data_IF_680858581302
#
_entry.id   IF_680858581302
#
_cell.length_a   1.000
_cell.length_b   1.000
_cell.length_c   1.000
_cell.angle_alpha   90.00
_cell.angle_beta   90.00
_cell.angle_gamma   90.00
#
_symmetry.space_group_name_H-M   'P 1'
#
loop_
_entity.id
_entity.type
_entity.pdbx_description
1 polymer ?
#
# COMPACT_ATOMS: atom_id res chain seq x y z
N UNK A 1 12.35 75.47 14.29
CA UNK A 1 12.08 74.69 15.42
C UNK A 1 11.53 72.94 14.85
N UNK A 2 12.24 72.11 14.42
CA UNK A 2 12.35 70.78 13.90
C UNK A 2 13.33 70.04 14.66
N UNK A 3 14.63 70.41 14.78
CA UNK A 3 15.73 69.56 15.08
C UNK A 3 15.54 68.86 16.58
N UNK A 4 14.71 69.75 17.49
CA UNK A 4 14.75 69.45 19.14
C UNK A 4 13.81 67.98 18.92
N UNK A 5 12.15 67.97 17.86
CA UNK A 5 11.54 67.11 18.22
C UNK A 5 12.02 65.59 17.68
N UNK A 6 12.96 65.56 17.04
CA UNK A 6 13.73 64.27 16.17
C UNK A 6 14.27 63.81 17.45
N UNK A 7 15.12 64.56 18.54
CA UNK A 7 15.99 63.85 19.45
C UNK A 7 15.10 63.21 20.70
N UNK A 8 13.65 64.10 21.14
CA UNK A 8 12.55 63.48 22.12
C UNK A 8 12.22 62.50 21.62
N UNK A 9 11.97 61.92 20.44
CA UNK A 9 11.52 60.82 19.95
C UNK A 9 12.36 59.28 19.85
N UNK A 10 13.18 60.15 19.68
CA UNK A 10 14.64 58.77 19.91
C UNK A 10 14.95 58.19 21.10
N UNK A 11 15.16 59.27 21.96
CA UNK A 11 15.09 58.69 23.39
C UNK A 11 14.34 58.53 24.53
N UNK A 12 12.96 58.47 23.60
CA UNK A 12 11.27 57.55 24.25
C UNK A 12 11.13 56.48 23.42
N UNK A 13 12.08 55.90 22.44
CA UNK A 13 11.66 54.33 21.65
C UNK A 13 13.03 53.82 22.36
N UNK A 14 13.84 54.60 22.69
CA UNK A 14 15.29 53.68 23.45
C UNK A 14 14.59 52.70 24.78
N UNK A 15 13.66 54.23 25.48
CA UNK A 15 13.57 53.42 26.48
C UNK A 15 12.28 52.60 27.01
N UNK A 16 11.70 52.67 25.85
CA UNK A 16 10.64 51.44 25.77
C UNK A 16 11.23 50.03 25.24
N UNK A 17 12.15 50.18 24.45
CA UNK A 17 13.12 49.12 23.76
C UNK A 17 13.48 48.32 25.41
N UNK A 18 14.37 49.01 25.85
CA UNK A 18 14.61 48.33 27.29
C UNK A 18 13.72 48.01 28.33
N UNK A 19 12.78 48.72 28.23
CA UNK A 19 11.27 48.22 29.36
C UNK A 19 10.84 46.86 28.69
N UNK A 20 10.50 46.44 27.50
CA UNK A 20 10.16 45.39 26.96
C UNK A 20 10.98 44.16 27.11
N UNK A 21 12.37 44.44 26.82
CA UNK A 21 13.62 43.26 27.27
C UNK A 21 13.74 42.98 28.73
N UNK A 22 13.26 44.03 29.92
CA UNK A 22 13.25 43.66 30.94
C UNK A 22 12.18 43.17 31.68
N UNK A 23 11.07 43.31 31.37
CA UNK A 23 9.85 42.91 31.57
C UNK A 23 9.23 41.59 31.10
N UNK A 24 10.14 40.76 29.90
CA UNK A 24 10.12 39.44 29.87
C UNK A 24 10.53 38.37 31.44
N UNK A 25 9.05 37.85 31.57
CA UNK A 25 8.87 37.09 32.67
C UNK A 25 9.81 35.90 32.40
N UNK A 26 11.01 35.89 32.64
CA UNK A 26 11.72 34.59 33.10
C UNK A 26 11.36 33.78 34.16
N UNK A 27 10.02 33.07 33.63
CA UNK A 27 9.59 32.26 34.76
C UNK A 27 10.76 30.91 34.73
N UNK A 28 11.33 30.14 35.69
CA UNK A 28 11.77 28.75 35.73
C UNK A 28 11.17 28.18 35.28
N UNK A 29 10.77 27.35 33.61
CA UNK A 29 10.41 26.46 33.34
C UNK A 29 11.11 25.30 33.59
N UNK A 30 10.51 24.78 34.85
CA UNK A 30 10.62 23.29 35.28
C UNK A 30 10.93 22.63 33.94
N UNK A 31 12.19 21.42 33.92
CA UNK A 31 12.46 21.03 32.63
C UNK A 31 11.53 20.47 32.44
N UNK A 32 11.00 21.03 31.33
CA UNK A 32 9.91 20.03 29.89
C UNK A 32 11.20 18.67 29.48
N UNK A 33 10.75 17.73 30.02
CA UNK A 33 11.54 16.38 29.44
C UNK A 33 11.11 16.30 28.27
N UNK A 34 12.40 16.97 27.67
CA UNK A 34 12.33 16.27 26.25
C UNK A 34 11.91 15.53 25.73
N UNK A 35 10.77 15.20 25.59
CA UNK A 35 9.89 14.17 24.80
C UNK A 35 11.14 13.79 23.24
N UNK A 36 12.18 12.53 23.90
CA UNK A 36 13.00 12.15 22.92
C UNK A 36 12.44 11.74 21.63
N UNK A 37 12.22 12.08 20.84
CA UNK A 37 11.89 11.81 19.69
C UNK A 37 12.01 10.13 19.52
N UNK A 38 10.94 10.01 19.60
CA UNK A 38 10.62 8.00 19.55
C UNK A 38 10.67 7.90 18.20
N UNK A 39 12.20 7.25 18.14
CA UNK A 39 12.71 6.60 16.46
C UNK A 39 11.08 5.50 16.40
N UNK A 40 10.47 5.79 15.55
CA UNK A 40 9.38 4.37 15.82
C UNK A 40 10.35 3.08 15.35
N UNK A 41 10.76 2.58 16.34
CA UNK A 41 11.49 1.01 15.74
C UNK A 41 10.48 -0.30 15.49
N UNK A 42 9.44 -0.25 15.69
CA UNK A 42 8.56 -0.64 14.65
C UNK A 42 8.99 -1.24 13.72
N UNK A 43 8.88 -2.73 13.08
CA UNK A 43 8.71 -3.65 12.08
C UNK A 43 8.31 -3.05 11.35
N UNK A 44 8.60 -3.28 9.69
CA UNK A 44 7.67 -3.19 8.66
C UNK A 44 6.61 -3.87 8.84
N UNK A 45 6.48 -5.19 9.23
CA UNK A 45 5.59 -5.66 9.42
C UNK A 45 4.63 -5.17 10.77
N UNK A 46 4.73 -5.08 11.92
CA UNK A 46 4.18 -4.09 12.98
C UNK A 46 3.52 -3.11 12.38
N UNK A 47 4.52 -1.98 11.69
CA UNK A 47 3.72 -0.64 10.77
C UNK A 47 2.43 -1.06 9.94
N UNK A 48 2.78 -2.02 8.86
CA UNK A 48 1.74 -2.88 7.99
C UNK A 48 0.84 -2.58 8.94
N UNK A 49 0.46 -3.79 9.96
CA UNK A 49 -0.25 -4.28 10.77
C UNK A 49 -0.98 -3.09 11.42
N UNK A 50 -0.45 -2.45 12.42
CA UNK A 50 -0.66 -0.69 12.87
C UNK A 50 -2.01 -0.27 12.00
N UNK A 51 -1.52 -0.28 10.40
CA UNK A 51 -2.60 0.59 9.43
C UNK A 51 -3.68 -0.29 8.75
N UNK A 52 -3.59 -1.58 9.26
CA UNK A 52 -4.42 -2.25 8.67
C UNK A 52 -5.55 -2.45 10.10
N UNK A 53 -5.17 -2.51 11.12
CA UNK A 53 -6.03 -2.89 12.27
C UNK A 53 -6.42 -1.14 12.50
N UNK A 54 -6.32 0.00 11.89
CA UNK A 54 -6.59 0.79 12.43
C UNK A 54 -7.54 1.54 11.15
N UNK A 55 -7.82 0.75 9.93
CA UNK A 55 -8.53 0.81 8.88
C UNK A 55 -9.80 0.14 8.70
N UNK A 56 -8.78 -1.23 8.97
CA UNK A 56 -9.96 -2.24 8.75
C UNK A 56 -10.37 -2.92 10.32
N UNK A 57 -10.47 -2.20 11.21
CA UNK A 57 -10.46 -3.30 12.39
C UNK A 57 -9.76 -4.34 13.11
N UNK A 58 -9.11 -5.54 11.82
CA UNK A 58 -7.86 -6.05 12.63
C UNK A 58 -6.76 -6.78 11.17
N UNK A 59 -5.80 -7.19 11.86
CA UNK A 59 -4.89 -7.30 11.15
C UNK A 59 -4.65 -8.89 11.56
N UNK A 60 -4.57 -10.04 10.68
CA UNK A 60 -4.79 -11.63 11.24
C UNK A 60 -2.87 -12.04 10.66
N UNK A 61 -2.56 -11.02 9.78
CA UNK A 61 -1.10 -11.96 9.48
C UNK A 61 -0.47 -11.08 8.21
N UNK A 62 1.07 -10.85 8.07
CA UNK A 62 1.35 -10.44 6.67
C UNK A 62 1.54 -11.90 6.28
N UNK A 63 1.43 -12.27 4.55
CA UNK A 63 1.29 -13.38 3.87
C UNK A 63 2.96 -13.55 3.33
N UNK A 64 2.97 -12.31 2.92
CA UNK A 64 4.09 -12.60 1.71
C UNK A 64 4.65 -10.95 1.34
N UNK A 65 6.06 -11.00 1.69
CA UNK A 65 7.17 -9.74 1.31
C UNK A 65 7.97 -9.96 -0.29
N UNK A 66 7.23 -9.71 -1.36
CA UNK A 66 8.22 -9.77 -2.68
C UNK A 66 9.32 -8.24 -2.73
N UNK A 67 10.30 -8.33 -2.82
CA UNK A 67 11.53 -7.99 -2.71
C UNK A 67 11.47 -7.07 -3.92
N UNK A 68 11.29 -7.86 -5.37
CA UNK A 68 11.15 -7.57 -6.41
C UNK A 68 9.95 -6.20 -6.89
N UNK A 69 8.74 -7.02 -6.57
CA UNK A 69 7.95 -5.98 -6.94
C UNK A 69 7.35 -5.03 -5.68
N UNK A 70 7.75 -5.07 -4.60
CA UNK A 70 7.79 -3.85 -4.10
C UNK A 70 5.96 -3.87 -3.23
N UNK A 71 5.78 -5.13 -3.66
CA UNK A 71 4.35 -5.98 -2.71
C UNK A 71 4.44 -6.66 -1.10
N UNK A 72 3.12 -6.15 -1.00
CA UNK A 72 3.40 -7.13 0.73
C UNK A 72 2.09 -7.40 0.61
N UNK A 73 1.52 -9.20 1.18
CA UNK A 73 0.06 -9.30 0.49
C UNK A 73 -0.14 -9.49 2.40
N UNK A 74 -1.40 -8.59 3.19
CA UNK A 74 -1.67 -9.11 4.67
C UNK A 74 -3.59 -9.32 4.24
N UNK A 75 -3.42 -10.07 5.51
CA UNK A 75 -4.63 -10.87 6.14
C UNK A 75 -5.45 -9.93 6.75
N UNK A 76 -6.81 -9.91 6.64
CA UNK A 76 -7.38 -9.52 7.72
C UNK A 76 -8.50 -10.22 7.76
N UNK A 77 -9.91 -10.33 8.70
CA UNK A 77 -10.86 -10.72 8.86
C UNK A 77 -11.97 -11.39 7.24
N UNK A 78 -11.95 -10.07 6.32
CA UNK A 78 -12.53 -10.02 5.33
C UNK A 78 -11.88 -10.61 4.11
N UNK A 79 -10.86 -10.24 4.09
CA UNK A 79 -9.98 -10.88 2.60
C UNK A 79 -8.56 -10.59 3.06
N UNK A 80 -7.75 -10.44 1.96
CA UNK A 80 -6.29 -10.24 1.34
C UNK A 80 -6.34 -8.96 0.57
N UNK A 81 -5.29 -7.96 0.96
CA UNK A 81 -5.05 -6.82 0.11
C UNK A 81 -3.32 -6.75 -0.35
N UNK A 82 -3.39 -6.55 -1.15
CA UNK A 82 -1.72 -5.78 -1.69
C UNK A 82 -1.43 -4.71 -0.98
N UNK A 83 -0.45 -4.33 -0.73
CA UNK A 83 0.65 -3.05 -0.26
C UNK A 83 1.68 -2.88 -0.57
N UNK A 84 1.78 -1.37 -1.12
CA UNK A 84 2.70 -1.23 -1.73
C UNK A 84 3.68 -0.84 -1.15
N UNK A 85 4.93 -0.77 -0.79
CA UNK A 85 6.31 -0.64 -0.21
C UNK A 85 7.07 0.96 -0.62
N UNK A 86 7.60 1.35 0.49
CA UNK A 86 9.12 1.89 -0.74
C UNK A 86 10.18 1.12 -1.12
N UNK A 87 10.85 2.04 -1.95
CA UNK A 87 12.35 1.38 -2.28
C UNK A 87 12.81 0.71 -1.82
N UNK A 88 13.11 0.68 -0.65
CA UNK A 88 13.68 -0.08 0.31
C UNK A 88 13.19 -0.97 1.20
N UNK A 89 11.59 -1.24 0.73
CA UNK A 89 11.39 -2.22 1.67
C UNK A 89 10.89 -2.10 3.45
N UNK A 90 11.19 -0.89 4.19
CA UNK A 90 11.11 -0.44 5.23
C UNK A 90 9.82 0.62 5.41
N UNK A 91 8.64 0.67 4.36
CA UNK A 91 7.97 1.68 5.26
C UNK A 91 6.54 1.10 3.96
N UNK A 92 5.64 1.65 4.61
CA UNK A 92 4.29 1.15 3.95
C UNK A 92 4.00 2.28 3.09
N UNK A 93 3.67 2.72 1.93
CA UNK A 93 3.19 3.28 1.70
C UNK A 93 1.61 3.86 1.04
N UNK A 94 1.02 2.78 0.83
CA UNK A 94 -0.20 3.29 0.68
C UNK A 94 -1.19 1.27 -0.18
N UNK A 95 -2.37 1.01 0.45
CA UNK A 95 -2.87 -0.14 0.08
C UNK A 95 -3.54 0.10 -1.57
N UNK A 96 -3.17 -1.50 -1.58
CA UNK A 96 -4.08 -1.12 -3.03
C UNK A 96 -5.44 -2.10 -3.05
N UNK A 97 -6.16 -1.06 -3.99
CA UNK A 97 -7.34 -1.63 -3.62
C UNK A 97 -7.85 -2.18 -4.97
N UNK A 98 -9.36 -2.85 -5.66
CA UNK A 98 -10.03 -3.62 -4.51
C UNK A 98 -9.43 -4.82 -3.39
N UNK A 99 -9.59 -4.93 -2.22
CA UNK A 99 -9.27 -6.31 -1.92
C UNK A 99 -9.49 -7.51 -1.90
N UNK A 100 -9.36 -8.57 -2.40
CA UNK A 100 -9.43 -9.87 -2.46
C UNK A 100 -10.14 -10.65 -1.37
N UNK A 101 -11.31 -10.59 -1.50
CA UNK A 101 -12.91 -10.66 -0.61
C UNK A 101 -13.37 -12.48 -0.40
N UNK A 102 -12.52 -12.89 0.67
CA UNK A 102 -13.16 -14.27 1.04
C UNK A 102 -14.32 -14.48 0.86
N UNK A 103 -15.54 -13.92 1.11
CA UNK A 103 -17.36 -14.17 0.67
C UNK A 103 -17.64 -14.16 -0.87
N UNK A 104 -17.23 -13.02 -0.80
CA UNK A 104 -17.34 -12.32 -2.60
C UNK A 104 -16.48 -14.20 -3.70
N UNK A 105 -15.34 -14.41 -2.95
CA UNK A 105 -14.68 -15.50 -3.57
C UNK A 105 -15.07 -16.76 -3.59
N UNK A 106 -15.95 -17.01 -2.31
CA UNK A 106 -16.40 -17.98 -1.94
C UNK A 106 -17.98 -18.27 -2.30
N UNK A 107 -18.75 -17.17 -2.67
CA UNK A 107 -20.12 -17.36 -3.02
C UNK A 107 -19.95 -17.25 -4.63
N UNK A 108 -19.28 -16.69 -5.42
CA UNK A 108 -19.45 -16.30 -6.73
C UNK A 108 -18.67 -17.79 -7.30
N UNK A 109 -18.56 -18.21 -6.84
CA UNK A 109 -17.77 -19.61 -7.55
C UNK A 109 -18.40 -19.89 -8.89
N UNK A 110 -19.72 -19.81 -9.28
CA UNK A 110 -20.00 -20.91 -10.69
C UNK A 110 -19.71 -19.37 -11.83
N UNK A 111 -20.15 -17.93 -11.23
CA UNK A 111 -20.02 -16.83 -11.96
C UNK A 111 -18.37 -16.62 -12.36
N UNK A 112 -17.53 -16.29 -11.28
CA UNK A 112 -16.51 -16.04 -11.51
C UNK A 112 -15.67 -16.97 -12.31
N UNK A 113 -15.68 -18.67 -12.59
CA UNK A 113 -15.26 -19.58 -12.72
C UNK A 113 -13.73 -19.84 -11.68
N UNK A 114 -12.73 -20.94 -12.32
CA UNK A 114 -11.75 -20.96 -11.06
C UNK A 114 -11.18 -20.08 -10.68
N UNK A 115 -11.30 -19.03 -11.13
CA UNK A 115 -10.60 -17.71 -10.79
C UNK A 115 -11.29 -16.41 -10.36
N UNK A 116 -10.65 -15.51 -9.60
CA UNK A 116 -11.07 -14.01 -9.20
C UNK A 116 -10.14 -13.22 -9.56
N UNK A 117 -10.09 -12.27 -10.35
CA UNK A 117 -8.90 -11.16 -10.31
C UNK A 117 -9.54 -9.84 -10.63
N UNK A 118 -8.38 -9.08 -10.11
CA UNK A 118 -9.15 -7.33 -10.04
C UNK A 118 -7.27 -6.87 -11.17
N UNK A 119 -7.55 -5.86 -11.40
CA UNK A 119 -6.40 -4.83 -12.11
C UNK A 119 -6.44 -3.88 -12.04
N UNK A 120 -5.22 -3.31 -11.35
CA UNK A 120 -5.33 -2.26 -11.03
C UNK A 120 -3.93 -1.20 -11.89
N UNK A 121 -4.43 -0.37 -12.19
CA UNK A 121 -3.90 0.47 -12.90
C UNK A 121 -2.93 2.08 -12.21
N UNK A 122 -1.76 2.15 -12.71
CA UNK A 122 -1.03 3.06 -11.64
C UNK A 122 -0.96 3.35 -10.76
N UNK A 123 -0.28 1.63 -10.00
CA UNK A 123 0.03 1.27 -8.18
C UNK A 123 1.08 2.29 -8.14
N UNK A 124 1.87 2.41 -9.32
CA UNK A 124 3.13 3.27 -8.89
C UNK A 124 3.26 3.73 -11.07
N UNK A 125 4.33 5.05 -10.66
CA UNK A 125 4.42 5.33 -12.20
C UNK A 125 5.09 4.43 -13.06
N UNK A 126 4.02 4.13 -14.45
CA UNK A 126 4.71 2.81 -15.03
C UNK A 126 4.67 1.63 -14.95
N UNK A 127 3.74 1.14 -13.75
CA UNK A 127 3.51 -0.17 -12.86
C UNK A 127 1.76 -0.03 -12.67
N UNK A 128 1.34 -1.18 -13.22
CA UNK A 128 0.24 -1.90 -12.53
C UNK A 128 0.34 -3.43 -12.41
N UNK A 129 -1.01 -3.86 -11.74
CA UNK A 129 -1.13 -5.31 -10.60
C UNK A 129 -2.07 -5.96 -11.42
N UNK A 130 -1.74 -7.00 -11.35
CA UNK A 130 -2.91 -7.62 -11.87
C UNK A 130 -2.87 -9.08 -10.54
N UNK A 131 -4.10 -8.86 -10.19
CA UNK A 131 -3.93 -10.07 -8.53
C UNK A 131 -5.26 -10.37 -8.26
N UNK A 132 -5.31 -11.60 -7.94
CA UNK A 132 -6.37 -12.83 -7.12
C UNK A 132 -6.20 -13.76 -6.84
N UNK A 133 -7.73 -14.52 -6.52
CA UNK A 133 -7.56 -15.68 -5.69
C UNK A 133 -7.98 -16.86 -6.95
N UNK A 134 -7.45 -18.19 -6.47
CA UNK A 134 -7.84 -19.20 -7.22
C UNK A 134 -7.61 -20.34 -6.53
N UNK A 135 -8.58 -21.48 -6.65
CA UNK A 135 -8.43 -22.79 -6.08
C UNK A 135 -7.41 -23.60 -6.41
N UNK A 136 -6.47 -24.83 -5.98
CA UNK A 136 -5.61 -25.62 -6.28
C UNK A 136 -6.13 -26.47 -7.36
N UNK A 137 -7.32 -26.48 -8.05
CA UNK A 137 -7.40 -27.00 -9.39
C UNK A 137 -6.90 -25.94 -10.36
N UNK A 138 -6.44 -24.70 -10.02
CA UNK A 138 -6.06 -23.96 -10.76
C UNK A 138 -4.27 -24.29 -10.68
N UNK A 139 -3.43 -24.53 -11.58
CA UNK A 139 -2.39 -25.51 -11.60
C UNK A 139 -1.09 -24.09 -12.01
N UNK A 140 -1.57 -23.65 -13.30
CA UNK A 140 -0.88 -22.54 -14.21
C UNK A 140 -1.64 -21.76 -14.43
N UNK A 141 -1.61 -20.05 -14.63
CA UNK A 141 -2.02 -19.46 -15.15
C UNK A 141 -0.98 -18.72 -16.16
N UNK A 142 -1.67 -18.19 -17.23
CA UNK A 142 -1.27 -17.41 -18.11
C UNK A 142 -1.86 -16.03 -18.36
N UNK A 143 -1.26 -14.86 -18.61
CA UNK A 143 -1.94 -13.66 -18.93
C UNK A 143 -1.80 -13.70 -20.08
N UNK A 144 -2.73 -13.83 -21.26
CA UNK A 144 -2.68 -13.63 -22.67
C UNK A 144 -2.53 -12.16 -22.91
N UNK A 145 -3.21 -11.53 -22.10
CA UNK A 145 -3.90 -9.75 -22.58
C UNK A 145 -2.51 -9.33 -22.68
N UNK A 146 -1.70 -9.70 -21.46
CA UNK A 146 -0.31 -9.41 -21.43
C UNK A 146 0.80 -9.83 -21.83
N UNK A 147 1.06 -10.31 -23.50
CA UNK A 147 2.13 -11.02 -23.72
C UNK A 147 2.23 -12.34 -23.29
N UNK A 148 1.40 -13.00 -22.94
CA UNK A 148 1.56 -15.00 -21.97
C UNK A 148 2.24 -14.57 -20.92
N UNK A 149 2.35 -13.77 -19.93
CA UNK A 149 2.64 -13.59 -18.76
C UNK A 149 2.38 -14.87 -17.83
N UNK A 150 2.99 -15.47 -17.42
CA UNK A 150 2.68 -16.34 -15.96
C UNK A 150 3.31 -15.79 -14.67
N UNK A 151 2.12 -15.34 -13.98
CA UNK A 151 2.16 -14.46 -12.61
C UNK A 151 2.83 -15.42 -11.60
N UNK A 152 2.87 -14.68 -10.65
CA UNK A 152 3.69 -15.59 -8.94
C UNK A 152 2.77 -15.52 -8.11
N UNK A 153 2.77 -16.70 -7.55
CA UNK A 153 1.90 -17.23 -6.81
C UNK A 153 2.21 -17.54 -5.48
N UNK A 154 1.36 -17.44 -4.35
CA UNK A 154 1.85 -18.25 -3.08
C UNK A 154 0.51 -19.02 -2.29
N UNK A 155 1.04 -19.93 -1.63
CA UNK A 155 -0.36 -20.42 -0.98
C UNK A 155 -0.74 -19.88 0.18
N UNK A 156 -2.32 -20.00 0.86
CA UNK A 156 -2.45 -19.18 1.74
C UNK A 156 -3.83 -20.40 3.10
N UNK A 157 -3.96 -21.30 2.59
CA UNK A 157 -4.61 -21.80 3.31
C UNK A 157 -5.96 -22.62 2.74
N UNK A 158 -6.46 -24.11 2.79
CA UNK A 158 -7.55 -24.50 2.72
C UNK A 158 -7.76 -24.92 0.64
N UNK A 159 -6.60 -25.04 0.68
CA UNK A 159 -6.78 -24.76 -1.28
C UNK A 159 -6.55 -23.54 -1.64
N UNK A 160 -6.61 -22.71 -1.49
CA UNK A 160 -6.76 -20.89 -1.39
C UNK A 160 -5.22 -20.27 -1.76
N UNK A 161 -5.27 -19.78 -2.97
CA UNK A 161 -3.68 -19.59 -3.73
C UNK A 161 -4.06 -18.03 -4.34
N UNK A 162 -3.20 -17.17 -3.86
CA UNK A 162 -2.96 -16.17 -4.01
C UNK A 162 -2.14 -15.99 -5.59
N UNK A 163 -2.63 -15.22 -6.80
CA UNK A 163 -1.76 -14.92 -7.80
C UNK A 163 -1.51 -13.62 -8.15
N UNK A 164 -0.29 -12.94 -8.51
CA UNK A 164 -0.07 -11.57 -8.90
C UNK A 164 1.07 -11.38 -9.82
N UNK A 165 1.17 -10.36 -10.65
CA UNK A 165 1.87 -9.92 -11.25
C UNK A 165 1.33 -8.37 -11.53
N UNK A 166 2.92 -7.74 -11.28
CA UNK A 166 3.16 -6.59 -11.15
C UNK A 166 4.23 -6.17 -12.54
N UNK A 167 3.15 -5.10 -13.47
CA UNK A 167 3.63 -5.26 -15.11
C UNK A 167 3.95 -3.97 -15.27
N UNK A 168 4.86 -3.46 -15.96
CA UNK A 168 5.72 -2.41 -16.73
C UNK A 168 5.00 -2.00 -17.64
N UNK A 169 3.54 -1.10 -16.81
CA UNK A 169 2.81 -0.19 -18.00
C UNK A 169 1.84 0.36 -16.88
N UNK A 170 1.27 1.75 -17.38
CA UNK A 170 0.34 2.71 -16.79
C UNK A 170 -0.99 1.81 -16.75
N UNK A 171 -1.10 1.08 -17.69
CA UNK A 171 -2.46 0.27 -17.52
C UNK A 171 -2.95 -1.27 -18.60
N UNK A 172 -3.35 -2.06 -17.95
CA UNK A 172 -3.63 -3.16 -18.58
C UNK A 172 -4.20 -3.13 -19.64
N UNK A 173 -4.57 -4.41 -20.12
CA UNK A 173 -5.60 -4.21 -21.40
C UNK A 173 -6.96 -5.12 -20.60
N UNK A 174 -8.10 -4.55 -20.58
CA UNK A 174 -9.02 -5.21 -20.11
C UNK A 174 -9.89 -5.83 -21.18
N UNK A 175 -10.81 -6.75 -21.31
CA UNK A 175 -10.57 -8.06 -20.05
C UNK A 175 -9.90 -8.13 -19.89
N UNK A 176 -8.83 -9.05 -18.32
CA UNK A 176 -7.71 -9.54 -18.61
C UNK A 176 -7.87 -10.98 -19.17
N UNK A 177 -7.14 -11.46 -20.12
CA UNK A 177 -7.71 -12.29 -20.95
C UNK A 177 -6.68 -13.38 -20.26
N UNK A 178 -6.88 -15.16 -20.17
CA UNK A 178 -6.04 -15.64 -18.94
C UNK A 178 -6.57 -17.25 -19.89
N UNK A 179 -5.31 -18.34 -19.73
CA UNK A 179 -5.61 -19.12 -19.33
C UNK A 179 -5.28 -19.80 -18.72
N UNK A 180 -6.11 -21.07 -17.85
CA UNK A 180 -5.70 -21.94 -16.77
C UNK A 180 -5.85 -23.06 -16.94
N UNK A 181 -4.53 -23.97 -16.48
CA UNK A 181 -4.41 -25.22 -16.80
C UNK A 181 -4.69 -26.13 -15.30
N UNK A 182 -4.65 -27.28 -15.59
CA UNK A 182 -4.54 -27.92 -14.38
C UNK A 182 -3.69 -28.94 -14.07
N UNK A 183 -3.35 -29.85 -13.39
CA UNK A 183 -2.18 -30.64 -13.08
C UNK A 183 -1.87 -31.51 -14.33
N UNK A 184 -2.64 -31.88 -15.14
CA UNK A 184 -2.28 -32.81 -16.59
C UNK A 184 -1.77 -31.97 -17.52
N UNK A 185 -1.81 -30.34 -17.14
CA UNK A 185 -1.45 -29.57 -18.29
C UNK A 185 -2.91 -29.19 -19.25
N UNK A 186 -3.95 -29.92 -18.87
CA UNK A 186 -4.76 -29.49 -19.43
C UNK A 186 -5.71 -27.99 -19.30
N UNK A 187 -6.51 -27.63 -20.49
CA UNK A 187 -6.66 -26.06 -20.18
C UNK A 187 -8.18 -26.39 -19.44
N UNK A 188 -8.47 -26.01 -18.48
CA UNK A 188 -9.62 -25.68 -17.47
C UNK A 188 -10.67 -24.50 -17.59
N UNK A 189 -9.85 -23.54 -18.18
CA UNK A 189 -10.51 -22.28 -18.23
C UNK A 189 -9.79 -21.38 -19.58
N UNK A 190 -10.70 -20.53 -20.26
CA UNK A 190 -10.06 -20.08 -21.36
C UNK A 190 -9.46 -20.63 -22.02
N UNK A 191 -8.38 -19.71 -22.89
CA UNK A 191 -7.88 -20.43 -24.18
C UNK A 191 -7.13 -19.58 -25.39
N UNK A 192 -6.45 -19.47 -25.95
CA UNK A 192 -6.52 -18.76 -27.64
C UNK A 192 -7.54 -19.29 -28.07
N UNK A 193 -8.72 -18.30 -28.37
CA UNK A 193 -9.83 -18.78 -29.79
C UNK A 193 -8.62 -18.97 -30.26
N UNK A 194 -8.12 -19.95 -31.02
CA UNK A 194 -7.46 -19.72 -32.78
C UNK A 194 -8.10 -18.66 -33.56
N UNK A 195 -6.96 -17.48 -33.65
CA UNK A 195 -7.26 -16.50 -34.71
C UNK A 195 -7.58 -17.08 -35.94
N UNK A 196 -8.77 -17.41 -36.62
CA UNK A 196 -9.41 -17.91 -37.68
C UNK A 196 -8.38 -17.01 -38.73
#
# INVERSE_FOLDING_TARGET
>A
MKKIFFIAVLCLGLVGVIYFLSSLPISPTKPAISAKPSIPTSSLEESICERVNAQFGDCKRVLLFDANSKLVFVENSTGIFPVLTNKDYTKFNKFIFPMMDFLEFKEEKVERGPIDWRAKNNVQKNFSLIYGFAEDEAKTIVINSEGNIQPNRFFVRDNLWVWYVMIQKDKVKLPVKVTVYDSNGEIIFGGNEKEE
#
